data_IF_859257114251
#
_entry.id   IF_859257114251
#
_cell.length_a   1.000
_cell.length_b   1.000
_cell.length_c   1.000
_cell.angle_alpha   90.00
_cell.angle_beta   90.00
_cell.angle_gamma   90.00
#
_symmetry.space_group_name_H-M   'P 1'
#
loop_
_entity.id
_entity.type
_entity.pdbx_description
1 polymer ?
#
# COMPACT_ATOMS: atom_id res chain seq x y z
N UNK A 1 -13.42 -3.90 -55.37
CA UNK A 1 -13.85 -5.60 -55.45
C UNK A 1 -14.20 -5.73 -54.26
N UNK A 2 -14.72 -5.65 -53.62
CA UNK A 2 -14.55 -6.60 -52.03
C UNK A 2 -15.89 -7.69 -52.26
N UNK A 3 -15.22 -8.59 -51.83
CA UNK A 3 -15.80 -9.93 -51.61
C UNK A 3 -17.03 -9.65 -50.27
N UNK A 4 -18.25 -10.18 -50.95
CA UNK A 4 -19.24 -10.52 -50.14
C UNK A 4 -19.10 -11.89 -50.03
N UNK A 5 -18.97 -12.37 -48.45
CA UNK A 5 -19.21 -13.80 -48.73
C UNK A 5 -20.36 -13.91 -47.85
N UNK A 6 -21.75 -14.69 -47.83
CA UNK A 6 -23.13 -14.84 -47.58
C UNK A 6 -23.04 -15.37 -46.34
N UNK A 7 -23.65 -14.38 -45.10
CA UNK A 7 -24.19 -14.92 -43.93
C UNK A 7 -24.52 -15.77 -43.34
N UNK A 8 -24.59 -17.13 -44.00
CA UNK A 8 -25.49 -18.60 -43.96
C UNK A 8 -24.57 -19.46 -43.34
N UNK A 9 -23.38 -18.84 -43.85
CA UNK A 9 -22.09 -19.83 -43.49
C UNK A 9 -21.32 -19.88 -41.65
N UNK A 10 -21.61 -18.18 -41.09
CA UNK A 10 -21.25 -18.14 -40.20
C UNK A 10 -22.24 -18.91 -38.93
N UNK A 11 -23.20 -18.63 -39.48
CA UNK A 11 -24.72 -19.29 -38.46
C UNK A 11 -24.13 -21.10 -38.20
N UNK A 12 -23.54 -21.72 -38.76
CA UNK A 12 -23.72 -23.32 -38.74
C UNK A 12 -22.53 -23.42 -37.81
N UNK A 13 -21.58 -22.81 -37.81
CA UNK A 13 -20.42 -23.27 -36.55
C UNK A 13 -20.46 -22.57 -35.18
N UNK A 14 -21.84 -22.21 -35.26
CA UNK A 14 -22.20 -21.29 -33.38
C UNK A 14 -23.47 -22.49 -32.95
N UNK A 15 -23.64 -23.25 -33.62
CA UNK A 15 -24.90 -24.22 -33.13
C UNK A 15 -25.03 -25.58 -32.43
N UNK A 16 -23.64 -25.89 -32.58
CA UNK A 16 -23.14 -27.62 -31.99
C UNK A 16 -22.19 -27.27 -30.27
N UNK A 17 -23.08 -26.76 -29.94
CA UNK A 17 -22.19 -26.44 -28.56
C UNK A 17 -23.02 -27.11 -27.21
N UNK A 18 -24.03 -27.82 -27.68
CA UNK A 18 -24.97 -28.33 -26.42
C UNK A 18 -25.02 -30.23 -26.34
N UNK A 19 -23.91 -30.49 -27.12
CA UNK A 19 -24.08 -32.25 -26.98
C UNK A 19 -22.56 -32.17 -25.94
N UNK A 20 -23.29 -33.11 -24.99
CA UNK A 20 -21.56 -33.45 -24.39
C UNK A 20 -20.78 -34.48 -25.17
N UNK A 21 -19.67 -34.48 -25.38
CA UNK A 21 -19.25 -35.54 -26.15
C UNK A 21 -18.87 -36.84 -25.23
N UNK A 22 -20.16 -37.70 -26.56
CA UNK A 22 -19.57 -39.03 -25.57
C UNK A 22 -18.11 -39.31 -25.93
N UNK A 23 -17.43 -39.74 -24.26
CA UNK A 23 -16.29 -40.01 -23.87
C UNK A 23 -15.60 -39.63 -23.53
N UNK A 24 -16.24 -38.31 -22.93
CA UNK A 24 -15.06 -37.99 -21.58
C UNK A 24 -14.33 -38.86 -20.84
N UNK A 25 -13.14 -38.45 -20.97
CA UNK A 25 -12.07 -39.26 -20.23
C UNK A 25 -12.80 -39.19 -18.51
N UNK A 26 -12.33 -39.83 -17.91
CA UNK A 26 -13.05 -40.15 -16.89
C UNK A 26 -12.09 -39.38 -15.46
N UNK A 27 -11.27 -38.76 -15.77
CA UNK A 27 -10.20 -37.49 -15.34
C UNK A 27 -10.86 -35.96 -15.08
N UNK A 28 -11.65 -35.86 -16.40
CA UNK A 28 -11.90 -34.78 -16.90
C UNK A 28 -13.42 -34.57 -16.09
N UNK A 29 -14.46 -35.88 -16.17
CA UNK A 29 -15.82 -36.44 -15.58
C UNK A 29 -15.07 -35.91 -13.85
N UNK A 30 -14.25 -36.41 -13.65
CA UNK A 30 -14.11 -36.29 -11.96
C UNK A 30 -13.82 -34.73 -11.64
N UNK A 31 -13.19 -34.17 -12.73
CA UNK A 31 -12.42 -32.74 -12.22
C UNK A 31 -14.19 -31.90 -12.02
N UNK A 32 -15.36 -32.46 -12.30
CA UNK A 32 -16.50 -31.60 -12.35
C UNK A 32 -17.06 -31.75 -10.68
N UNK A 33 -16.51 -32.75 -10.04
CA UNK A 33 -16.93 -33.07 -9.03
C UNK A 33 -16.64 -31.98 -7.84
N UNK A 34 -17.42 -32.17 -6.63
CA UNK A 34 -17.27 -31.58 -5.96
C UNK A 34 -16.04 -32.37 -5.01
N UNK A 35 -15.24 -31.83 -4.10
CA UNK A 35 -14.09 -31.84 -3.41
C UNK A 35 -14.47 -33.43 -2.01
N UNK A 36 -15.74 -32.81 -2.16
CA UNK A 36 -16.50 -33.80 -0.49
C UNK A 36 -16.55 -35.49 -1.54
N UNK A 37 -17.28 -34.95 -2.63
CA UNK A 37 -17.57 -36.11 -3.25
C UNK A 37 -16.28 -36.59 -3.94
N UNK A 38 -15.46 -36.28 -4.58
CA UNK A 38 -13.49 -36.95 -4.85
C UNK A 38 -13.00 -37.53 -3.44
N UNK A 39 -13.33 -36.31 -2.28
CA UNK A 39 -12.66 -37.16 -1.12
C UNK A 39 -13.03 -38.62 -0.63
N UNK A 40 -14.88 -38.68 -0.66
CA UNK A 40 -15.84 -39.68 -0.29
C UNK A 40 -14.80 -41.37 -1.43
N UNK A 41 -15.19 -41.00 -2.92
CA UNK A 41 -14.45 -41.86 -3.45
C UNK A 41 -12.96 -42.02 -3.53
N UNK A 42 -11.95 -41.23 -2.71
CA UNK A 42 -10.52 -41.71 -2.88
C UNK A 42 -10.79 -42.53 -1.82
N UNK A 43 -11.51 -42.27 -0.50
CA UNK A 43 -11.84 -43.19 0.80
C UNK A 43 -12.41 -44.57 0.20
N UNK A 44 -13.15 -44.31 -0.45
CA UNK A 44 -13.91 -45.90 -0.97
C UNK A 44 -12.46 -46.83 -1.73
N UNK A 45 -12.32 -46.23 -2.41
CA UNK A 45 -11.13 -46.65 -4.02
C UNK A 45 -10.18 -47.28 -2.74
N UNK A 46 -9.61 -46.21 -2.01
CA UNK A 46 -8.31 -47.16 -0.86
C UNK A 46 -8.92 -48.06 0.22
N UNK A 47 -10.03 -48.11 0.31
CA UNK A 47 -10.39 -49.26 1.12
C UNK A 47 -10.56 -50.62 0.58
N UNK A 48 -11.63 -50.30 -0.72
CA UNK A 48 -11.72 -51.68 -1.66
C UNK A 48 -10.42 -52.23 -1.49
N UNK A 49 -9.14 -51.88 -1.33
CA UNK A 49 -7.60 -52.60 -1.71
C UNK A 49 -7.31 -52.48 -0.27
N UNK A 50 -6.75 -51.69 0.85
CA UNK A 50 -6.64 -51.63 1.76
C UNK A 50 -7.62 -52.72 3.23
N UNK A 51 -8.96 -52.90 2.93
CA UNK A 51 -10.03 -52.66 4.08
C UNK A 51 -10.22 -51.69 4.42
N UNK A 52 -11.39 -51.55 5.92
CA UNK A 52 -11.95 -50.50 6.23
C UNK A 52 -10.87 -49.88 6.98
N UNK A 53 -10.51 -48.39 6.71
CA UNK A 53 -9.85 -48.02 7.70
C UNK A 53 -10.10 -47.02 9.10
N UNK A 54 -9.56 -46.95 9.57
CA UNK A 54 -9.84 -46.64 11.22
C UNK A 54 -10.01 -44.87 10.81
N UNK A 55 -11.02 -44.32 11.56
CA UNK A 55 -11.51 -42.94 11.74
C UNK A 55 -10.24 -42.22 12.92
N UNK A 56 -9.95 -41.25 12.67
CA UNK A 56 -9.71 -40.79 14.07
C UNK A 56 -10.13 -39.59 14.33
N UNK A 57 -10.27 -39.33 15.49
CA UNK A 57 -11.40 -37.94 15.58
C UNK A 57 -10.59 -37.08 16.49
N UNK A 58 -9.97 -35.79 16.71
CA UNK A 58 -9.02 -35.20 17.24
C UNK A 58 -9.84 -33.61 17.26
N UNK A 59 -9.42 -33.57 18.56
CA UNK A 59 -9.87 -32.30 18.77
C UNK A 59 -9.28 -30.64 18.85
N UNK A 60 -9.21 -29.54 18.64
CA UNK A 60 -9.05 -28.54 17.71
C UNK A 60 -7.36 -28.46 18.79
N UNK A 61 -6.48 -27.31 17.86
CA UNK A 61 -5.19 -27.11 18.49
C UNK A 61 -4.26 -28.68 18.02
N UNK A 62 -5.04 -29.80 17.82
CA UNK A 62 -3.83 -30.99 17.52
C UNK A 62 -3.11 -30.77 16.66
N UNK A 63 -1.32 -30.97 16.43
CA UNK A 63 -0.65 -30.88 15.58
C UNK A 63 -0.83 -31.98 14.44
N UNK A 64 -0.74 -31.96 12.90
CA UNK A 64 -0.85 -33.28 12.06
C UNK A 64 0.26 -33.11 11.60
N UNK A 65 1.32 -32.10 11.50
CA UNK A 65 1.87 -31.80 10.91
C UNK A 65 2.88 -30.91 11.36
N UNK A 66 4.43 -30.96 11.49
CA UNK A 66 5.31 -29.95 11.55
C UNK A 66 5.69 -29.60 10.41
N UNK A 67 6.03 -28.08 10.64
CA UNK A 67 7.04 -27.67 9.21
C UNK A 67 8.55 -28.18 8.83
N UNK A 68 9.29 -29.06 8.16
CA UNK A 68 10.74 -29.22 7.75
C UNK A 68 10.63 -31.11 8.29
N UNK A 69 9.31 -31.46 9.36
CA UNK A 69 8.96 -32.70 9.73
C UNK A 69 9.18 -33.85 8.70
N UNK A 70 9.90 -34.93 8.46
CA UNK A 70 9.59 -35.93 8.01
C UNK A 70 8.16 -36.13 7.59
N UNK A 71 7.35 -36.87 6.01
CA UNK A 71 6.34 -36.94 6.11
C UNK A 71 6.34 -38.26 5.08
N UNK A 72 5.49 -39.53 6.10
CA UNK A 72 5.78 -41.04 6.03
C UNK A 72 4.24 -41.05 6.00
N UNK A 73 3.11 -39.98 5.87
CA UNK A 73 1.71 -40.24 5.85
C UNK A 73 0.82 -39.44 5.65
N UNK A 74 0.08 -39.20 5.11
CA UNK A 74 -1.01 -38.71 4.55
C UNK A 74 -2.10 -38.28 5.59
N UNK A 75 -2.90 -37.61 5.64
CA UNK A 75 -3.98 -37.23 6.85
C UNK A 75 -5.06 -37.04 5.43
N UNK A 76 -6.43 -37.87 5.23
CA UNK A 76 -7.41 -37.58 4.92
C UNK A 76 -8.35 -37.35 5.68
N UNK A 77 -8.86 -35.27 5.51
CA UNK A 77 -9.78 -35.18 6.31
C UNK A 77 -11.02 -35.47 5.61
N UNK A 78 -11.94 -36.24 6.86
CA UNK A 78 -12.94 -36.38 6.03
C UNK A 78 -14.50 -35.30 7.06
N UNK A 79 -13.96 -34.71 7.97
CA UNK A 79 -14.90 -33.52 8.28
C UNK A 79 -14.12 -32.58 9.30
N UNK A 80 -13.61 -31.39 9.62
CA UNK A 80 -13.81 -30.40 10.27
C UNK A 80 -12.60 -29.73 9.12
N UNK A 81 -11.91 -29.16 10.20
CA UNK A 81 -11.17 -28.02 9.32
C UNK A 81 -9.40 -27.53 10.33
N UNK A 82 -8.89 -27.64 9.30
CA UNK A 82 -7.17 -27.79 9.65
C UNK A 82 -6.63 -26.25 8.93
N UNK A 83 -5.59 -26.13 9.99
CA UNK A 83 -5.02 -24.46 9.49
C UNK A 83 -3.56 -25.11 8.98
N UNK A 84 -3.55 -24.39 8.06
CA UNK A 84 -1.72 -24.34 7.60
C UNK A 84 -1.01 -23.13 7.77
N UNK A 85 -0.03 -23.24 8.84
CA UNK A 85 0.63 -22.57 8.96
C UNK A 85 2.28 -22.67 8.83
N UNK A 86 2.67 -21.27 8.57
CA UNK A 86 4.13 -21.55 7.73
C UNK A 86 4.78 -20.18 8.90
N UNK A 87 6.09 -20.86 9.32
CA UNK A 87 7.17 -19.87 10.10
C UNK A 87 7.54 -18.76 8.76
N UNK A 88 8.06 -17.85 9.37
CA UNK A 88 8.87 -16.82 8.63
C UNK A 88 9.56 -15.85 9.44
N UNK A 89 10.38 -15.43 8.92
CA UNK A 89 11.23 -13.99 9.51
C UNK A 89 10.31 -13.02 9.97
N UNK A 90 9.29 -12.75 9.98
CA UNK A 90 8.33 -11.81 10.63
C UNK A 90 7.26 -12.31 11.39
N UNK A 91 7.11 -13.68 11.85
CA UNK A 91 6.36 -14.78 12.77
C UNK A 91 5.57 -15.62 11.99
N UNK A 92 4.85 -16.52 12.48
CA UNK A 92 4.11 -17.26 11.96
C UNK A 92 2.99 -16.73 11.43
N UNK A 93 2.85 -16.84 9.60
CA UNK A 93 1.92 -16.77 9.07
C UNK A 93 0.82 -17.98 8.21
N UNK A 94 -0.65 -17.88 8.71
CA UNK A 94 -1.66 -18.61 8.38
C UNK A 94 -1.76 -18.29 6.44
N UNK A 95 -1.27 -20.12 6.23
CA UNK A 95 -1.47 -19.75 4.80
C UNK A 95 -2.78 -19.87 4.11
N UNK A 96 -3.51 -20.97 4.26
CA UNK A 96 -4.63 -21.36 4.31
C UNK A 96 -5.74 -22.01 5.76
N UNK A 97 -6.61 -22.34 5.53
CA UNK A 97 -7.56 -22.97 6.13
C UNK A 97 -8.21 -23.91 5.22
N UNK A 98 -7.44 -26.00 5.72
CA UNK A 98 -7.87 -26.10 4.76
C UNK A 98 -9.24 -26.89 4.82
N UNK A 99 -10.31 -26.31 4.33
CA UNK A 99 -11.62 -27.14 3.66
C UNK A 99 -11.85 -27.47 2.42
N UNK A 100 -10.67 -27.27 1.58
CA UNK A 100 -10.53 -27.36 0.15
C UNK A 100 -9.39 -28.30 -0.16
N UNK A 101 -9.77 -29.40 -0.66
CA UNK A 101 -8.48 -30.00 -0.63
C UNK A 101 -7.54 -30.80 0.42
N UNK A 102 -8.56 -31.64 0.91
CA UNK A 102 -8.74 -32.61 2.48
C UNK A 102 -7.53 -33.51 2.23
N UNK A 103 -6.55 -33.58 1.93
CA UNK A 103 -5.71 -34.21 2.07
C UNK A 103 -4.60 -33.85 2.37
N UNK A 104 -3.85 -33.80 3.50
CA UNK A 104 -3.22 -32.64 4.55
C UNK A 104 -1.46 -34.07 4.29
N UNK A 105 -0.42 -33.25 3.68
CA UNK A 105 0.68 -34.31 3.69
C UNK A 105 0.99 -34.39 2.26
N UNK A 106 0.35 -34.65 1.09
CA UNK A 106 0.53 -34.49 -0.43
C UNK A 106 0.95 -33.90 -1.22
N UNK A 107 1.61 -32.45 -0.78
CA UNK A 107 2.50 -31.68 -1.38
C UNK A 107 3.63 -32.01 -1.02
N UNK A 108 3.79 -32.55 0.51
CA UNK A 108 5.68 -32.85 0.96
C UNK A 108 5.71 -34.16 0.20
N UNK A 109 4.94 -35.31 -0.22
CA UNK A 109 5.44 -35.91 -0.91
C UNK A 109 6.32 -35.68 -2.12
N UNK A 110 5.72 -34.36 -2.78
CA UNK A 110 6.30 -34.43 -3.82
C UNK A 110 7.44 -33.39 -3.62
N UNK A 111 7.28 -33.12 -2.74
CA UNK A 111 8.97 -32.02 -2.40
C UNK A 111 9.81 -32.39 -1.14
N UNK A 112 10.19 -33.30 -1.46
CA UNK A 112 11.67 -34.44 -0.90
C UNK A 112 10.99 -34.81 0.13
N UNK A 113 9.99 -35.03 0.71
CA UNK A 113 9.40 -35.60 1.75
C UNK A 113 9.41 -34.81 3.31
N UNK A 114 9.37 -33.83 3.28
CA UNK A 114 9.79 -32.78 3.92
C UNK A 114 7.86 -31.93 4.33
N UNK A 115 7.49 -31.83 5.24
CA UNK A 115 6.42 -30.99 5.98
C UNK A 115 7.06 -29.40 5.35
N UNK A 116 5.85 -29.29 4.10
CA UNK A 116 6.52 -27.48 3.83
C UNK A 116 5.41 -26.40 4.84
N UNK A 117 4.65 -26.87 5.52
CA UNK A 117 3.34 -26.37 6.90
C UNK A 117 3.85 -26.76 7.62
N UNK A 118 2.95 -25.96 8.97
CA UNK A 118 3.11 -26.96 9.92
C UNK A 118 1.06 -26.82 9.67
N UNK A 119 0.90 -28.02 9.80
CA UNK A 119 -0.91 -28.42 10.29
C UNK A 119 -1.44 -28.74 10.99
N UNK A 120 -2.59 -27.67 11.72
CA UNK A 120 -2.94 -27.65 13.42
C UNK A 120 -5.12 -27.66 12.81
N UNK A 121 -5.33 -28.71 14.20
CA UNK A 121 -6.37 -28.69 13.81
C UNK A 121 -7.49 -26.89 14.54
N UNK A 122 -8.32 -26.71 13.67
CA UNK A 122 -9.17 -25.71 14.27
C UNK A 122 -10.35 -25.74 14.84
N UNK A 123 -11.10 -27.21 14.47
CA UNK A 123 -12.32 -27.88 14.70
C UNK A 123 -11.72 -29.34 15.17
N UNK A 124 -12.93 -29.51 15.59
CA UNK A 124 -13.27 -31.09 15.57
C UNK A 124 -12.98 -31.95 14.32
N UNK A 125 -11.39 -32.30 14.35
CA UNK A 125 -11.93 -33.00 13.23
C UNK A 125 -11.61 -34.91 12.60
N UNK A 126 -12.43 -35.83 11.87
CA UNK A 126 -12.39 -36.80 11.31
C UNK A 126 -11.31 -36.95 10.33
N UNK A 127 -10.60 -37.79 10.47
CA UNK A 127 -9.71 -38.36 9.52
C UNK A 127 -8.95 -39.73 9.47
N UNK A 128 -8.93 -39.73 8.40
CA UNK A 128 -7.78 -41.36 7.67
C UNK A 128 -6.84 -40.92 7.59
N UNK A 129 -5.62 -41.79 8.85
CA UNK A 129 -4.37 -41.88 8.27
C UNK A 129 -4.31 -42.82 6.93
N UNK A 130 -2.89 -42.55 6.41
CA UNK A 130 -2.48 -43.36 5.26
C UNK A 130 -1.14 -43.46 4.88
N UNK A 131 -0.39 -44.32 5.11
CA UNK A 131 1.37 -44.61 5.34
C UNK A 131 1.55 -44.41 3.55
N UNK A 132 2.80 -43.89 3.28
CA UNK A 132 2.97 -43.61 1.87
C UNK A 132 2.84 -45.46 1.18
N UNK A 133 3.39 -46.27 1.67
CA UNK A 133 3.54 -47.14 1.30
C UNK A 133 1.70 -48.12 1.23
N UNK A 134 0.87 -47.99 1.72
CA UNK A 134 -0.80 -47.92 1.65
C UNK A 134 -1.02 -47.00 0.87
N UNK A 135 -0.86 -45.81 0.63
CA UNK A 135 -1.53 -45.40 -0.60
C UNK A 135 -0.72 -45.40 -1.98
N UNK A 136 0.17 -45.81 -2.04
CA UNK A 136 1.26 -46.20 -2.92
C UNK A 136 0.76 -47.25 -3.83
N UNK A 137 0.29 -48.12 -2.43
CA UNK A 137 -0.41 -49.94 -3.06
C UNK A 137 -2.20 -49.42 -3.54
N UNK A 138 -2.47 -48.85 -2.85
CA UNK A 138 -4.25 -47.88 -3.26
C UNK A 138 -3.82 -48.25 -5.36
N UNK A 139 -3.00 -46.96 -5.02
CA UNK A 139 -2.80 -46.53 -6.62
C UNK A 139 -2.10 -47.39 -7.25
N UNK A 140 -1.57 -48.38 -7.06
CA UNK A 140 -1.21 -49.91 -8.15
C UNK A 140 -2.24 -50.47 -8.05
N UNK A 141 -3.10 -50.74 -6.90
CA UNK A 141 -3.89 -51.97 -7.37
C UNK A 141 -5.62 -51.33 -7.83
N UNK A 142 -5.97 -50.05 -8.09
CA UNK A 142 -7.07 -49.72 -8.09
C UNK A 142 -6.90 -48.05 -9.38
N UNK A 143 -6.90 -48.19 -10.39
CA UNK A 143 -6.85 -47.22 -11.18
C UNK A 143 -8.05 -45.80 -10.69
N UNK A 144 -9.25 -45.74 -10.40
CA UNK A 144 -9.68 -45.11 -9.78
C UNK A 144 -9.17 -44.29 -8.90
N UNK A 145 -8.39 -45.01 -7.66
CA UNK A 145 -7.85 -44.37 -6.91
C UNK A 145 -6.68 -43.37 -7.38
N UNK A 146 -5.82 -43.38 -8.54
CA UNK A 146 -5.04 -42.42 -9.07
C UNK A 146 -5.93 -41.16 -9.90
N UNK A 147 -7.19 -41.58 -10.50
CA UNK A 147 -7.58 -41.07 -11.04
C UNK A 147 -8.12 -39.50 -10.10
N UNK A 148 -9.27 -40.41 -9.17
CA UNK A 148 -9.37 -39.70 -8.27
C UNK A 148 -8.63 -38.33 -7.34
N UNK A 149 -7.45 -39.06 -7.47
CA UNK A 149 -6.07 -38.20 -6.38
C UNK A 149 -5.69 -37.30 -7.55
N UNK A 150 -5.46 -37.46 -8.46
CA UNK A 150 -5.09 -36.79 -9.73
C UNK A 150 -6.62 -35.23 -9.89
N UNK A 151 -7.53 -35.71 -9.48
CA UNK A 151 -8.41 -34.91 -9.80
C UNK A 151 -8.62 -33.49 -8.71
N UNK A 152 -8.41 -34.52 -6.97
CA UNK A 152 -8.01 -33.56 -5.79
C UNK A 152 -6.73 -33.29 -6.02
N UNK A 153 -6.01 -33.18 -6.45
CA UNK A 153 -4.81 -32.26 -6.32
C UNK A 153 -4.88 -30.76 -7.32
N UNK A 154 -5.14 -31.71 -9.16
CA UNK A 154 -5.33 -30.33 -10.05
C UNK A 154 -6.59 -29.44 -9.68
N UNK A 155 -7.77 -29.83 -8.34
CA UNK A 155 -8.74 -28.67 -7.74
C UNK A 155 -8.44 -28.36 -7.39
N UNK A 156 -7.34 -28.85 -6.03
CA UNK A 156 -6.53 -27.97 -4.90
C UNK A 156 -5.71 -26.69 -5.12
N UNK A 157 -4.98 -27.15 -6.43
CA UNK A 157 -4.01 -26.42 -6.81
C UNK A 157 -4.57 -25.38 -7.59
N UNK A 158 -5.33 -25.39 -8.95
CA UNK A 158 -6.11 -24.44 -9.10
C UNK A 158 -7.09 -23.70 -8.07
N UNK A 159 -7.27 -24.05 -7.23
CA UNK A 159 -8.13 -23.51 -5.83
C UNK A 159 -6.93 -22.19 -5.62
N UNK A 160 -5.70 -22.55 -4.82
CA UNK A 160 -4.59 -22.18 -4.16
C UNK A 160 -3.61 -21.00 -5.57
N UNK A 161 -3.88 -21.42 -6.74
CA UNK A 161 -3.30 -20.68 -7.81
C UNK A 161 -4.39 -19.60 -7.99
N UNK A 162 -5.69 -19.46 -8.36
CA UNK A 162 -6.73 -18.56 -8.37
C UNK A 162 -6.35 -17.44 -7.04
N UNK A 163 -6.04 -17.86 -5.87
CA UNK A 163 -6.46 -17.33 -4.64
C UNK A 163 -5.32 -16.41 -4.57
N UNK A 164 -4.15 -17.42 -4.82
CA UNK A 164 -2.63 -16.41 -4.88
C UNK A 164 -2.75 -15.26 -6.18
N UNK A 165 -3.27 -15.18 -6.71
CA UNK A 165 -3.53 -14.59 -7.89
C UNK A 165 -4.08 -13.43 -7.59
N UNK A 166 -5.50 -13.56 -6.81
CA UNK A 166 -6.58 -12.35 -5.86
C UNK A 166 -5.60 -11.83 -5.38
N UNK A 167 -4.90 -12.48 -4.15
CA UNK A 167 -3.39 -11.24 -3.30
C UNK A 167 -2.62 -11.00 -3.60
N UNK A 168 -2.41 -11.54 -4.93
CA UNK A 168 -1.31 -10.58 -5.43
C UNK A 168 -1.47 -9.35 -6.47
N UNK A 169 -2.71 -9.30 -6.89
CA UNK A 169 -3.34 -8.00 -7.34
C UNK A 169 -3.88 -7.52 -6.37
N UNK A 170 -4.32 -7.54 -5.13
CA UNK A 170 -4.71 -7.12 -3.82
C UNK A 170 -3.68 -6.49 -3.34
N UNK A 171 -2.32 -6.84 -3.50
CA UNK A 171 -0.78 -6.22 -2.80
C UNK A 171 -0.46 -5.22 -3.81
N UNK A 172 -1.19 -5.35 -5.40
CA UNK A 172 -0.04 -4.59 -6.22
C UNK A 172 -0.93 -2.94 -5.81
N UNK A 173 -2.45 -3.24 -5.94
CA UNK A 173 -3.61 -2.14 -5.46
C UNK A 173 -3.06 -1.22 -3.76
N UNK A 174 -2.80 -2.33 -3.62
CA UNK A 174 -2.84 -1.28 -2.05
C UNK A 174 -0.89 -0.88 -1.59
N UNK A 175 -0.07 -1.49 -2.73
CA UNK A 175 1.47 -0.63 -2.70
C UNK A 175 1.16 0.31 -3.72
N UNK A 176 -0.02 0.63 -4.51
CA UNK A 176 -0.15 1.46 -5.43
C UNK A 176 -0.38 2.76 -4.48
N UNK A 177 -1.81 2.58 -3.40
CA UNK A 177 -2.48 3.21 -2.71
C UNK A 177 -1.44 3.90 -2.22
N UNK A 178 -0.23 3.21 -1.03
CA UNK A 178 0.18 3.60 0.13
C UNK A 178 1.11 4.69 -1.16
N UNK A 179 1.99 4.51 -2.29
CA UNK A 179 2.72 5.33 -3.05
C UNK A 179 2.15 6.80 -3.22
N UNK A 180 0.98 6.47 -3.47
CA UNK A 180 -0.22 7.61 -4.11
C UNK A 180 -0.02 8.54 -2.67
N UNK A 181 -0.59 8.20 -1.19
CA UNK A 181 -0.40 8.85 -0.15
C UNK A 181 0.71 9.19 0.47
N UNK A 182 1.63 8.54 0.38
CA UNK A 182 3.01 8.78 0.65
C UNK A 182 3.24 10.16 -0.27
N UNK A 183 3.46 10.07 -1.23
CA UNK A 183 3.21 11.69 -2.55
C UNK A 183 2.24 12.63 -2.20
N UNK A 184 1.36 12.78 -1.91
CA UNK A 184 0.24 13.68 -1.19
C UNK A 184 1.25 14.24 0.09
N UNK A 185 1.17 13.37 0.86
CA UNK A 185 2.06 13.72 2.20
C UNK A 185 3.61 14.66 1.82
N UNK A 186 4.07 14.00 0.89
CA UNK A 186 5.67 14.90 0.45
C UNK A 186 5.06 16.42 0.27
N UNK A 187 4.20 16.24 -0.88
CA UNK A 187 3.62 17.35 -1.35
C UNK A 187 3.36 18.50 -0.43
N UNK A 188 2.34 17.90 0.31
CA UNK A 188 1.68 18.71 1.59
C UNK A 188 2.75 19.48 2.67
N UNK A 189 4.16 18.67 2.87
CA UNK A 189 4.90 18.84 4.10
C UNK A 189 5.81 20.21 2.98
N UNK A 190 6.24 19.98 1.57
CA UNK A 190 6.47 20.84 0.74
C UNK A 190 5.86 22.47 1.10
N UNK A 191 4.84 21.93 0.47
CA UNK A 191 3.87 23.87 1.34
C UNK A 191 3.68 23.99 1.91
N UNK A 192 3.33 22.96 3.37
CA UNK A 192 3.94 24.08 4.62
C UNK A 192 5.30 23.99 4.75
N UNK A 193 6.32 23.98 5.02
CA UNK A 193 7.56 24.81 4.85
C UNK A 193 7.32 25.74 3.96
N UNK A 194 6.85 25.81 2.55
CA UNK A 194 7.23 27.01 1.90
C UNK A 194 5.85 27.94 2.07
N UNK A 195 4.79 28.04 2.71
CA UNK A 195 3.95 28.88 3.61
C UNK A 195 4.68 29.50 4.66
N UNK A 196 5.54 28.41 5.46
CA UNK A 196 6.07 29.04 6.62
C UNK A 196 7.23 30.19 6.49
N UNK A 197 8.38 30.31 5.57
CA UNK A 197 8.87 30.42 5.01
C UNK A 197 8.85 32.23 4.76
N UNK A 198 7.28 32.23 4.21
CA UNK A 198 6.31 33.30 3.63
C UNK A 198 6.28 34.04 5.15
N UNK A 199 5.88 33.32 5.92
CA UNK A 199 5.51 33.85 7.14
C UNK A 199 6.14 34.60 7.59
N UNK A 200 7.29 33.95 7.68
CA UNK A 200 8.79 34.25 8.62
C UNK A 200 9.35 35.50 7.59
N UNK A 201 9.14 35.65 6.65
CA UNK A 201 9.47 36.78 5.84
C UNK A 201 8.74 37.97 5.64
N UNK A 202 7.42 37.73 5.83
CA UNK A 202 6.35 38.97 6.21
C UNK A 202 6.61 39.66 7.78
N UNK A 203 7.05 38.49 8.61
CA UNK A 203 7.06 39.27 10.02
C UNK A 203 8.21 39.70 10.47
N UNK A 204 9.31 39.55 9.57
CA UNK A 204 10.62 39.91 9.49
C UNK A 204 10.27 41.53 8.27
N UNK A 205 9.72 41.78 7.71
CA UNK A 205 9.34 42.61 6.76
C UNK A 205 8.35 43.71 7.87
N UNK A 206 7.46 43.23 8.59
CA UNK A 206 6.67 43.94 9.82
C UNK A 206 6.98 44.89 10.71
N UNK A 207 8.56 43.60 11.17
CA UNK A 207 9.47 43.94 12.42
C UNK A 207 10.33 45.55 11.70
N UNK A 208 10.86 45.35 10.83
CA UNK A 208 11.44 46.11 9.77
C UNK A 208 11.05 47.51 9.72
N UNK A 209 9.03 47.69 9.18
CA UNK A 209 8.89 48.96 8.80
C UNK A 209 8.05 49.71 10.29
N UNK A 210 8.02 48.68 11.10
CA UNK A 210 7.73 49.20 12.74
C UNK A 210 9.17 49.77 12.94
N UNK A 211 10.28 49.51 13.46
CA UNK A 211 11.44 49.98 13.44
C UNK A 211 12.03 51.34 12.48
N UNK A 212 11.61 51.39 11.40
CA UNK A 212 12.11 51.88 10.64
C UNK A 212 11.19 53.46 10.56
N UNK A 213 9.52 53.04 11.30
CA UNK A 213 8.68 54.20 11.44
C UNK A 213 9.16 54.68 12.83
N UNK A 214 9.69 54.20 13.74
CA UNK A 214 10.09 54.66 14.87
C UNK A 214 11.62 55.37 14.91
N UNK A 215 12.38 55.03 14.08
CA UNK A 215 13.72 55.67 13.81
C UNK A 215 12.99 57.12 13.16
N UNK A 216 12.31 56.90 12.15
CA UNK A 216 11.78 58.56 11.23
C UNK A 216 11.36 59.13 12.17
N UNK A 217 10.43 58.78 13.48
CA UNK A 217 9.93 59.44 14.40
C UNK A 217 10.93 60.06 15.44
N UNK A 218 12.00 58.95 15.62
CA UNK A 218 13.03 59.68 16.61
C UNK A 218 13.77 60.86 16.17
N UNK A 219 14.00 60.74 14.25
CA UNK A 219 14.79 61.49 13.96
C UNK A 219 13.74 62.55 13.21
N UNK A 220 13.01 63.06 13.22
CA UNK A 220 11.91 63.70 13.19
C UNK A 220 11.79 64.37 14.43
N UNK A 221 11.58 64.46 15.55
CA UNK A 221 11.82 65.41 16.91
C UNK A 221 13.00 66.15 16.54
N UNK A 222 14.04 65.55 16.60
CA UNK A 222 15.41 66.76 16.99
C UNK A 222 15.06 67.49 15.85
N UNK A 223 15.06 66.88 14.53
CA UNK A 223 15.03 68.20 13.17
C UNK A 223 13.73 69.52 13.55
N UNK A 224 13.04 68.84 13.85
CA UNK A 224 11.46 69.97 14.45
C UNK A 224 11.90 70.92 15.29
N UNK A 225 13.02 70.48 16.46
CA UNK A 225 13.19 71.08 17.40
C UNK A 225 14.85 71.95 16.72
N UNK A 226 15.60 71.75 15.99
CA UNK A 226 16.10 72.28 15.45
C UNK A 226 15.67 73.46 14.73
N UNK A 227 14.66 73.13 13.87
CA UNK A 227 14.02 74.23 12.87
C UNK A 227 12.93 75.14 13.82
N UNK A 228 12.39 74.90 15.01
CA UNK A 228 11.90 75.98 16.17
C UNK A 228 12.95 76.66 16.41
N UNK A 229 14.34 76.16 17.31
CA UNK A 229 15.00 76.82 17.63
C UNK A 229 16.02 77.87 16.47
N UNK A 230 15.87 77.12 15.26
CA UNK A 230 16.22 78.34 13.89
C UNK A 230 15.32 79.45 13.91
N UNK A 231 14.39 79.24 14.10
CA UNK A 231 13.01 79.92 13.74
C UNK A 231 13.23 81.26 15.10
N UNK A 232 13.45 80.63 16.10
CA UNK A 232 13.08 81.96 17.44
C UNK A 232 14.89 82.53 17.28
N UNK A 233 15.90 81.95 16.83
CA UNK A 233 16.94 82.74 16.64
C UNK A 233 16.77 83.93 15.73
N UNK A 234 16.38 83.37 14.70
CA UNK A 234 15.53 84.61 13.49
C UNK A 234 14.91 85.68 14.39
N UNK A 235 14.02 85.69 14.97
CA UNK A 235 12.78 86.64 15.52
C UNK A 235 14.16 87.17 16.35
N UNK A 236 14.67 86.38 17.26
CA UNK A 236 15.45 87.68 18.32
C UNK A 236 16.46 88.54 17.44
N UNK A 237 17.00 87.72 16.67
CA UNK A 237 18.04 88.48 15.65
C UNK A 237 17.55 89.77 15.08
N UNK A 238 16.31 89.38 14.47
CA UNK A 238 15.76 90.37 14.09
C UNK A 238 15.04 92.05 14.78
N UNK A 239 14.54 91.50 15.83
CA UNK A 239 14.51 92.20 16.91
C UNK A 239 15.91 93.06 17.75
N UNK A 240 16.86 92.15 18.08
CA UNK A 240 18.16 93.08 17.81
C UNK A 240 18.94 93.63 16.66
N UNK A 241 18.15 93.24 15.25
CA UNK A 241 19.15 94.65 14.37
C UNK A 241 17.84 95.55 14.66
N UNK A 242 16.43 95.45 14.44
CA UNK A 242 15.63 96.81 14.22
C UNK A 242 15.77 97.74 14.68
N UNK A 243 17.16 98.23 15.93
CA UNK A 243 17.42 99.67 16.03
C UNK A 243 18.58 99.92 15.12
N UNK A 244 19.68 99.06 14.47
CA UNK A 244 20.68 99.62 14.53
C UNK A 244 20.52 99.69 12.73
N UNK A 245 21.65 101.40 12.42
CA UNK A 245 21.01 101.06 11.07
C UNK A 245 21.56 100.79 9.56
N UNK A 246 22.27 99.80 9.91
CA UNK A 246 22.34 98.43 8.42
C UNK A 246 21.69 97.54 9.22
N UNK A 247 20.88 97.33 10.04
CA UNK A 247 20.21 95.96 10.46
C UNK A 247 19.22 95.62 8.95
N UNK A 248 18.39 96.57 8.27
CA UNK A 248 17.92 95.69 7.18
C UNK A 248 18.61 95.27 6.19
N UNK A 249 19.92 95.79 6.06
CA UNK A 249 20.74 94.99 4.99
C UNK A 249 21.55 93.88 5.44
N UNK A 250 21.34 93.67 6.42
CA UNK A 250 22.12 92.13 6.88
C UNK A 250 20.59 91.45 7.46
N UNK A 251 19.60 91.94 7.30
CA UNK A 251 18.39 90.78 7.31
C UNK A 251 18.17 90.56 6.14
N UNK A 252 18.04 91.10 4.73
CA UNK A 252 18.23 90.91 3.62
C UNK A 252 18.79 90.11 3.01
N UNK A 253 20.37 90.42 3.36
CA UNK A 253 21.40 89.22 2.94
C UNK A 253 21.21 87.76 3.70
N UNK A 254 20.59 88.02 5.02
CA UNK A 254 20.64 86.66 5.26
C UNK A 254 19.34 86.01 4.81
N UNK A 255 17.95 86.83 4.48
CA UNK A 255 16.94 85.97 3.65
C UNK A 255 17.55 85.61 2.34
N UNK A 256 18.52 86.60 1.63
CA UNK A 256 19.30 85.80 -0.01
C UNK A 256 19.98 84.55 0.30
N UNK A 257 20.54 84.65 1.38
CA UNK A 257 21.57 83.24 1.25
C UNK A 257 20.58 82.09 1.50
N UNK A 258 19.17 81.93 2.17
CA UNK A 258 18.86 81.01 2.16
C UNK A 258 17.88 80.36 0.72
N UNK A 259 17.69 81.77 0.00
CA UNK A 259 17.29 81.50 -1.33
C UNK A 259 17.90 80.65 -2.50
N UNK A 260 19.65 80.47 -2.04
CA UNK A 260 20.43 79.94 -2.89
C UNK A 260 20.52 78.30 -2.57
N UNK A 261 20.24 77.92 -3.90
CA UNK A 261 19.65 76.51 -3.68
C UNK A 261 21.34 75.86 -3.36
N UNK A 262 21.24 74.77 -2.65
CA UNK A 262 22.40 74.44 -1.98
C UNK A 262 23.22 73.19 -3.24
N UNK A 263 24.87 74.11 -3.25
CA UNK A 263 25.89 73.40 -4.35
C UNK A 263 25.42 71.95 -4.16
N UNK A 264 25.13 71.39 -5.12
CA UNK A 264 25.01 69.36 -5.22
C UNK A 264 26.02 69.29 -5.18
N UNK A 265 27.04 68.85 -3.97
CA UNK A 265 28.48 68.30 -3.82
C UNK A 265 28.60 67.11 -4.78
N UNK A 266 28.80 67.43 -5.87
CA UNK A 266 29.04 66.00 -6.91
C UNK A 266 30.02 65.04 -6.07
N UNK A 267 29.92 64.02 -5.66
CA UNK A 267 31.63 63.20 -5.24
C UNK A 267 31.00 62.70 -6.81
N UNK A 268 33.12 62.89 -6.74
CA UNK A 268 33.58 62.34 -7.77
C UNK A 268 34.05 60.48 -7.41
#
# INVERSE_FOLDING_TARGET
MRDHLPDDERRHRLGRADEPPEGRSPLLEALNHSNDRLTAELIAACEAVLGPRPRLRLPPGVRLAHQGQVVDAVCVVVSGAVALTRHTRVGEVTLHHATTGRIVGLVSLATQGRAYVTATTTTDVELILLSIEQLDRALRENPATEQTLAALIIGSLTTRLSRSEVLQVEKIELAAAVEAERAQATQALEALEQARLELLAQERFATLGELAAGVAHELNNPVAALEGANAHLREDLASLLAGHPDGEMVLSTAAHARTRPAASTRQE
#
